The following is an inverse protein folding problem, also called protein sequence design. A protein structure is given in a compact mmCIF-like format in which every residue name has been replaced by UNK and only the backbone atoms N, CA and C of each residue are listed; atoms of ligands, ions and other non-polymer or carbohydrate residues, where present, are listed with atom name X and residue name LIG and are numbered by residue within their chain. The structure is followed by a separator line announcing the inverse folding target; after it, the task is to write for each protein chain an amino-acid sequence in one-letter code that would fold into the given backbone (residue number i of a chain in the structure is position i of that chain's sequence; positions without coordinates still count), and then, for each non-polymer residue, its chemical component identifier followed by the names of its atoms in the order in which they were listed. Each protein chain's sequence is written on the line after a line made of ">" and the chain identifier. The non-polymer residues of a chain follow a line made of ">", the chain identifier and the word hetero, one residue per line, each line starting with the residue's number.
data_IF_407025418003
#
_entry.id   IF_407025418003
#
_cell.length_a   1.000
_cell.length_b   1.000
_cell.length_c   1.000
_cell.angle_alpha   90.00
_cell.angle_beta   90.00
_cell.angle_gamma   90.00
#
_symmetry.space_group_name_H-M   'P 1'
#
loop_
_entity.id
_entity.type
_entity.pdbx_description
1 polymer ?
#
# COMPACT_ATOMS: atom_id res chain seq x y z
N UNK A 1 -2.81 -25.61 8.27
CA UNK A 1 -3.35 -24.12 8.29
C UNK A 1 -3.57 -23.82 6.53
N UNK A 2 -4.83 -23.71 6.85
CA UNK A 2 -5.48 -22.91 5.51
C UNK A 2 -5.15 -21.79 5.29
N UNK A 3 -3.97 -21.34 4.40
CA UNK A 3 -3.39 -19.99 3.39
C UNK A 3 -4.49 -19.03 3.48
N UNK A 4 -5.44 -18.31 4.29
CA UNK A 4 -6.27 -17.17 3.62
C UNK A 4 -5.70 -16.47 2.54
N UNK A 5 -6.65 -16.81 1.85
CA UNK A 5 -6.42 -15.62 0.59
C UNK A 5 -6.70 -13.98 1.16
N UNK A 6 -5.77 -13.30 0.48
CA UNK A 6 -6.05 -11.80 1.07
C UNK A 6 -6.89 -11.03 0.02
N UNK A 7 -8.03 -11.41 -0.15
CA UNK A 7 -9.02 -9.69 -0.89
C UNK A 7 -8.48 -8.81 -0.81
N UNK A 8 -8.11 -8.28 -2.01
CA UNK A 8 -7.60 -6.91 -2.07
C UNK A 8 -8.47 -6.06 -3.48
N UNK A 9 -9.17 -4.80 -2.73
CA UNK A 9 -10.17 -3.84 -3.93
C UNK A 9 -9.01 -3.17 -4.64
N UNK A 10 -9.36 -3.32 -5.52
CA UNK A 10 -8.77 -2.14 -6.19
C UNK A 10 -9.37 -0.96 -6.71
N UNK A 11 -9.39 0.37 -5.91
CA UNK A 11 -10.36 1.18 -6.64
C UNK A 11 -9.78 2.24 -7.41
N UNK A 12 -10.34 2.81 -8.12
CA UNK A 12 -9.24 4.00 -9.34
C UNK A 12 -10.01 5.30 -9.39
N UNK A 13 -9.52 6.33 -9.35
CA UNK A 13 -10.13 7.76 -9.30
C UNK A 13 -10.59 7.77 -8.28
N UNK A 14 -10.73 7.20 -7.19
CA UNK A 14 -11.14 7.42 -5.72
C UNK A 14 -10.74 9.16 -5.38
N UNK A 15 -11.90 9.92 -4.79
CA UNK A 15 -11.72 11.14 -4.26
C UNK A 15 -11.27 11.42 -2.91
N UNK A 16 -10.23 10.22 -2.43
CA UNK A 16 -9.37 9.92 -1.58
C UNK A 16 -8.00 10.31 -1.88
N UNK A 17 -7.84 9.85 -3.37
CA UNK A 17 -6.48 9.52 -4.04
C UNK A 17 -5.87 11.16 -4.48
N UNK A 18 -7.32 12.03 -5.14
CA UNK A 18 -7.05 13.50 -5.64
C UNK A 18 -6.53 14.29 -4.60
N UNK A 19 -6.94 13.81 -3.04
CA UNK A 19 -6.80 14.91 -2.31
C UNK A 19 -4.88 14.10 -1.67
N UNK A 20 -4.81 13.19 -1.72
CA UNK A 20 -3.19 12.35 -2.11
C UNK A 20 -2.40 13.24 -2.95
N UNK A 21 -2.82 13.09 -3.94
CA UNK A 21 -2.37 13.84 -5.05
C UNK A 21 -1.88 15.24 -5.11
N UNK A 22 -2.65 15.85 -4.92
CA UNK A 22 -2.51 17.35 -4.80
C UNK A 22 -1.30 17.20 -3.66
N UNK A 23 -0.97 16.71 -2.66
CA UNK A 23 -0.01 17.42 -1.56
C UNK A 23 1.71 16.05 -2.27
N UNK A 24 1.38 15.28 -2.95
CA UNK A 24 2.46 14.45 -3.14
C UNK A 24 3.12 14.66 -4.62
N UNK A 25 2.95 15.69 -5.24
CA UNK A 25 3.50 15.85 -6.77
C UNK A 25 3.87 14.77 -7.66
N UNK A 26 3.22 13.47 -7.14
CA UNK A 26 3.79 12.24 -7.62
C UNK A 26 2.81 12.10 -9.24
N UNK A 27 3.02 11.54 -10.15
CA UNK A 27 2.43 11.77 -11.72
C UNK A 27 1.16 10.40 -11.34
N UNK A 28 1.82 9.11 -10.73
CA UNK A 28 1.45 8.48 -10.07
C UNK A 28 1.28 8.02 -8.76
N UNK A 29 0.09 7.52 -7.88
CA UNK A 29 0.14 7.12 -6.72
C UNK A 29 -1.03 5.97 -6.65
N UNK A 30 -0.62 5.25 -5.88
CA UNK A 30 -1.24 4.07 -4.73
C UNK A 30 -1.23 4.46 -3.45
N UNK A 31 -2.68 4.35 -2.83
CA UNK A 31 -2.54 4.46 -1.40
C UNK A 31 -3.51 3.54 -1.18
N UNK A 32 -2.50 2.12 0.09
CA UNK A 32 -3.33 1.43 0.67
C UNK A 32 -3.95 2.02 1.79
N UNK A 33 -5.60 1.29 2.02
CA UNK A 33 -6.29 1.53 3.33
C UNK A 33 -6.74 0.32 3.75
N UNK A 34 -6.20 -0.36 4.53
CA UNK A 34 -6.75 -1.98 4.57
C UNK A 34 -6.63 -2.92 3.77
N UNK A 35 -7.42 -3.71 3.52
CA UNK A 35 -7.13 -3.82 1.91
C UNK A 35 -7.57 -3.17 0.68
N UNK A 36 -8.16 -2.16 0.65
CA UNK A 36 -8.53 -1.39 -0.37
C UNK A 36 -7.16 -0.48 -0.83
N UNK A 37 -6.77 -0.83 -2.14
CA UNK A 37 -5.85 0.29 -2.54
C UNK A 37 -6.49 1.12 -3.72
N UNK A 38 -6.22 2.15 -2.89
CA UNK A 38 -6.56 3.13 -4.26
C UNK A 38 -6.08 3.88 -5.11
N UNK A 39 -6.24 3.95 -6.68
CA UNK A 39 -5.58 4.66 -7.36
C UNK A 39 -5.73 5.82 -7.99
N UNK A 40 -4.51 6.59 -8.20
CA UNK A 40 -4.60 7.73 -8.73
C UNK A 40 -3.68 8.50 -9.90
N UNK A 41 -4.35 8.89 -11.24
CA UNK A 41 -3.73 9.08 -12.21
C UNK A 41 -3.30 7.87 -12.90
N UNK A 42 -3.49 6.76 -12.82
CA UNK A 42 -2.96 5.23 -13.17
C UNK A 42 -4.19 4.33 -12.86
N UNK A 43 -3.95 3.53 -14.11
CA UNK A 43 -5.21 1.96 -13.76
C UNK A 43 -4.75 0.69 -13.49
N UNK A 44 -5.20 0.06 -12.90
CA UNK A 44 -5.34 -1.28 -12.15
C UNK A 44 -4.53 -1.87 -13.30
N UNK A 45 -4.29 -2.72 -14.62
CA UNK A 45 -3.61 -3.04 -15.34
C UNK A 45 -2.39 -2.90 -15.48
N UNK A 46 -1.80 -1.15 -15.17
CA UNK A 46 -0.51 -0.46 -15.66
C UNK A 46 0.20 -0.52 -13.93
N UNK A 47 -0.55 -0.47 -13.06
CA UNK A 47 -0.08 -0.55 -11.47
C UNK A 47 0.04 -2.09 -11.70
N UNK A 48 -0.46 -3.34 -11.80
CA UNK A 48 -0.25 -4.63 -11.57
C UNK A 48 1.14 -5.41 -12.63
N UNK A 49 1.26 -4.08 -13.37
CA UNK A 49 2.59 -4.89 -14.61
C UNK A 49 3.94 -4.27 -13.42
N UNK A 50 4.05 -3.02 -12.64
CA UNK A 50 4.92 -3.01 -11.79
C UNK A 50 4.83 -3.68 -10.71
N UNK A 51 5.43 -4.63 -10.70
CA UNK A 51 5.42 -5.86 -9.74
C UNK A 51 6.25 -4.91 -8.31
N UNK A 52 6.88 -4.21 -8.40
CA UNK A 52 8.03 -3.54 -7.62
C UNK A 52 6.70 -2.76 -6.72
N UNK A 53 5.88 -2.04 -7.29
CA UNK A 53 4.91 -1.09 -6.54
C UNK A 53 4.10 -2.20 -6.33
N UNK A 54 3.16 -2.79 -6.80
CA UNK A 54 2.71 -4.15 -6.72
C UNK A 54 2.86 -4.15 -4.79
N UNK A 55 4.18 -4.96 -4.68
CA UNK A 55 4.82 -5.04 -3.10
C UNK A 55 4.69 -4.08 -2.63
N UNK A 56 5.15 -3.22 -3.47
CA UNK A 56 5.12 -2.00 -1.72
C UNK A 56 3.65 -1.73 -1.13
N UNK A 57 2.85 -1.89 -2.31
CA UNK A 57 1.26 -1.97 -1.64
C UNK A 57 0.81 -3.22 -1.01
N UNK A 58 0.78 -4.13 -1.08
CA UNK A 58 0.83 -5.15 -0.60
C UNK A 58 1.63 -5.45 0.74
N UNK A 59 2.51 -4.65 1.02
CA UNK A 59 3.38 -4.83 2.23
C UNK A 59 2.17 -4.20 3.35
N UNK A 60 2.38 -2.57 2.88
CA UNK A 60 0.71 -2.01 3.55
C UNK A 60 -0.11 -2.89 4.11
N UNK A 61 -0.96 -3.70 2.78
CA UNK A 61 -1.92 -4.81 2.98
C UNK A 61 -1.88 -5.20 4.31
N UNK A 62 -0.15 -6.04 4.66
CA UNK A 62 0.00 -6.96 5.04
C UNK A 62 0.34 -6.17 6.76
N UNK A 63 0.69 -4.79 6.76
CA UNK A 63 1.44 -4.12 8.06
C UNK A 63 -0.50 -3.76 8.69
N UNK A 64 -1.45 -3.40 7.92
CA UNK A 64 -3.18 -2.95 8.10
C UNK A 64 -3.22 -4.29 9.00
N UNK A 65 -2.94 -5.86 8.30
CA UNK A 65 -3.67 -6.92 9.08
C UNK A 65 -3.11 -7.52 10.34
N UNK A 66 -1.43 -7.02 10.18
CA UNK A 66 -0.71 -6.85 11.37
C UNK A 66 -1.28 -6.25 12.81
N UNK A 67 -1.27 -4.77 12.36
CA UNK A 67 -1.28 -3.96 13.58
C UNK A 67 -3.20 -3.91 13.64
N UNK A 68 -4.07 -3.95 12.73
CA UNK A 68 -4.77 -2.88 12.73
C UNK A 68 -5.24 -2.41 12.10
N UNK A 69 -6.36 -1.59 11.61
CA UNK A 69 -6.94 -0.53 10.90
C UNK A 69 -6.39 0.87 11.56
N UNK A 70 -7.30 0.90 12.64
CA UNK A 70 -6.89 2.15 13.71
C UNK A 70 -5.53 2.38 13.75
N UNK A 71 -5.08 1.44 14.66
CA UNK A 71 -4.15 1.41 15.42
C UNK A 71 -2.39 1.74 14.35
N UNK A 72 -2.86 0.78 12.91
CA UNK A 72 -1.72 1.46 12.18
C UNK A 72 -1.77 2.65 11.42
N UNK A 73 -2.78 3.29 11.07
CA UNK A 73 -2.46 4.75 10.70
C UNK A 73 -2.36 5.47 11.68
N UNK A 74 -2.60 5.39 13.30
CA UNK A 74 -2.25 6.08 13.92
C UNK A 74 -0.47 6.18 14.26
N UNK A 75 -0.11 4.62 13.89
CA UNK A 75 1.43 4.27 14.45
C UNK A 75 2.10 4.70 13.24
N UNK A 76 1.70 4.94 11.68
CA UNK A 76 2.05 5.52 10.86
C UNK A 76 2.01 7.08 10.92
N UNK A 77 1.16 7.44 11.29
CA UNK A 77 0.85 9.28 11.25
C UNK A 77 1.82 9.58 12.48
N UNK A 78 2.16 8.82 13.62
CA UNK A 78 2.95 9.14 14.68
C UNK A 78 4.62 9.02 14.26
N UNK A 79 4.86 8.33 13.44
CA UNK A 79 5.92 7.78 12.92
C UNK A 79 6.62 8.81 11.87
N UNK A 80 5.28 9.03 10.86
CA UNK A 80 6.03 10.39 9.82
C UNK A 80 6.10 11.71 10.61
N UNK A 81 5.21 11.89 11.38
CA UNK A 81 5.64 13.29 12.31
C UNK A 81 6.71 13.34 13.09
N UNK A 82 7.14 12.31 13.34
CA UNK A 82 8.57 11.88 14.56
C UNK A 82 10.09 12.07 13.50
N UNK A 83 9.61 11.09 12.05
CA UNK A 83 10.89 10.98 11.32
C UNK A 83 11.07 11.11 9.96
N UNK A 84 9.65 12.11 9.35
CA UNK A 84 9.07 12.40 8.03
C UNK A 84 9.14 11.29 7.49
N UNK A 85 8.69 11.25 5.79
CA UNK A 85 7.71 9.92 5.00
C UNK A 85 8.93 9.56 4.54
N UNK A 86 10.03 9.54 4.21
CA UNK A 86 11.31 8.96 4.00
C UNK A 86 12.03 7.91 4.80
N UNK A 87 12.22 8.52 6.08
CA UNK A 87 12.60 7.62 7.43
C UNK A 87 11.60 7.06 8.02
N UNK A 88 10.23 6.62 8.01
CA UNK A 88 9.34 6.07 7.93
C UNK A 88 9.76 4.67 7.78
N UNK A 89 9.70 4.05 9.45
CA UNK A 89 9.75 2.37 9.53
C UNK A 89 9.04 1.78 8.62
N UNK A 90 7.22 2.19 8.38
CA UNK A 90 6.94 1.39 7.69
C UNK A 90 7.24 1.38 6.11
N UNK A 91 7.56 2.44 5.76
CA UNK A 91 7.71 2.92 4.47
C UNK A 91 9.21 1.81 4.06
N UNK A 92 10.25 1.86 5.30
CA UNK A 92 11.68 1.55 4.09
C UNK A 92 10.67 -0.31 4.50
N UNK A 93 10.11 -0.71 5.21
CA UNK A 93 9.67 -2.09 5.45
C UNK A 93 9.06 -2.26 3.71
N UNK A 94 7.93 -1.26 3.70
CA UNK A 94 7.79 -1.41 1.85
C UNK A 94 9.02 -1.76 0.79
N UNK A 95 9.38 -0.35 1.14
CA UNK A 95 10.68 -0.56 -0.11
C UNK A 95 11.63 -1.89 -0.10
N UNK A 96 11.63 -2.30 1.20
CA UNK A 96 12.47 -3.50 0.96
C UNK A 96 11.29 -4.72 0.79
N UNK A 97 10.13 -4.69 0.43
CA UNK A 97 9.07 -5.51 -0.14
C UNK A 97 9.35 -5.19 -1.62
N UNK A 98 9.86 -4.42 -2.37
CA UNK A 98 9.23 -3.83 -3.76
C UNK A 98 10.98 -5.11 -4.25
N UNK A 99 11.94 -5.23 -4.14
CA UNK A 99 12.76 -6.04 -4.26
C UNK A 99 12.58 -7.69 -3.92
N UNK A 100 11.76 -8.03 -3.12
CA UNK A 100 11.32 -9.83 -3.04
C UNK A 100 11.42 -10.44 -1.43
N UNK A 101 10.82 -9.18 -0.62
CA UNK A 101 9.75 -9.47 0.81
C UNK A 101 8.66 -10.12 0.66
N UNK A 102 7.87 -10.06 -0.44
CA UNK A 102 6.77 -10.74 -0.25
C UNK A 102 6.82 -12.00 -1.37
N UNK A 103 7.09 -13.30 -0.39
CA UNK A 103 7.69 -14.48 -0.99
C UNK A 103 6.68 -15.46 -1.70
N UNK A 104 5.20 -15.27 -0.93
CA UNK A 104 4.00 -16.13 -1.70
C UNK A 104 2.82 -14.61 -2.34
N UNK A 105 3.24 -14.49 -3.90
CA UNK A 105 2.47 -13.69 -4.51
C UNK A 105 0.96 -14.78 -4.82
N UNK A 106 0.92 -15.80 -4.25
CA UNK A 106 -0.32 -16.69 -4.71
C UNK A 106 -1.42 -16.09 -3.41
N UNK A 107 -0.79 -15.43 -2.04
CA UNK A 107 -1.84 -15.57 -1.09
C UNK A 107 -2.05 -14.28 -1.46
N UNK A 108 -2.39 -13.26 -2.62
CA UNK A 108 -3.10 -12.12 -2.41
C UNK A 108 -4.63 -12.43 -4.29
N UNK A 109 -5.54 -11.89 -3.95
CA UNK A 109 -6.31 -12.23 -5.19
C UNK A 109 -7.02 -10.64 -5.10
N UNK A 110 -6.75 -9.98 -6.35
CA UNK A 110 -6.72 -8.68 -6.99
C UNK A 110 -8.81 -8.52 -7.95
N UNK A 111 -9.66 -8.18 -6.50
CA UNK A 111 -10.80 -7.42 -6.77
C UNK A 111 -11.03 -5.99 -7.61
#
# INVERSE_FOLDING_TARGET
>A
MKEEVIICHIHEQSLWAWLAARKLRSPHIAVTLGCNIHLWNTDKHTFLTDSSWVKHELCHVLQFRRYGFVRFLCLYLMENIRKGYRNNKFEKEARMAETGGISDENLFEFH
#
